data_IF_049351572499
#
_entry.id   IF_049351572499
#
_cell.length_a   1.000
_cell.length_b   1.000
_cell.length_c   1.000
_cell.angle_alpha   90.00
_cell.angle_beta   90.00
_cell.angle_gamma   90.00
#
_symmetry.space_group_name_H-M   'P 1'
#
loop_
_entity.id
_entity.type
_entity.pdbx_description
1 polymer ?
#
# COMPACT_ATOMS: atom_id res chain seq x y z
N UNK A 1 -39.75 30.85 -17.24
CA UNK A 1 -39.12 30.08 -17.89
C UNK A 1 -38.58 28.65 -17.12
N UNK A 2 -39.65 27.58 -17.65
CA UNK A 2 -39.41 26.53 -16.97
C UNK A 2 -37.69 25.98 -16.75
N UNK A 3 -37.30 25.54 -15.48
CA UNK A 3 -35.88 25.20 -15.32
C UNK A 3 -36.36 23.46 -15.38
N UNK A 4 -36.18 22.73 -16.66
CA UNK A 4 -36.22 21.22 -16.64
C UNK A 4 -35.43 20.66 -15.53
N UNK A 5 -36.12 20.05 -14.37
CA UNK A 5 -35.84 19.14 -13.85
C UNK A 5 -35.81 17.13 -14.36
N UNK A 6 -34.80 17.46 -15.07
CA UNK A 6 -34.59 16.01 -15.57
C UNK A 6 -34.02 15.10 -14.38
N UNK A 7 -35.43 14.29 -14.01
CA UNK A 7 -35.23 13.05 -13.08
C UNK A 7 -34.33 11.81 -14.40
N UNK A 8 -33.53 12.09 -13.52
CA UNK A 8 -32.51 10.70 -14.04
C UNK A 8 -32.67 9.58 -13.91
N UNK A 9 -34.18 8.91 -13.73
CA UNK A 9 -34.42 7.79 -14.23
C UNK A 9 -33.81 6.76 -15.24
N UNK A 10 -33.16 5.88 -15.45
CA UNK A 10 -32.57 4.90 -16.49
C UNK A 10 -31.45 5.30 -17.27
N UNK A 11 -29.83 5.87 -16.28
CA UNK A 11 -28.95 5.71 -16.65
C UNK A 11 -28.62 4.26 -16.24
N UNK A 12 -28.14 3.34 -16.69
CA UNK A 12 -27.75 2.19 -16.05
C UNK A 12 -26.09 2.45 -15.63
N UNK A 13 -26.15 2.48 -14.46
CA UNK A 13 -25.10 3.12 -13.49
C UNK A 13 -24.36 1.94 -13.31
N UNK A 14 -23.94 1.13 -14.12
CA UNK A 14 -22.95 -0.25 -13.54
C UNK A 14 -22.12 0.44 -15.13
N UNK A 15 -20.85 0.97 -14.79
CA UNK A 15 -19.39 1.10 -15.32
C UNK A 15 -18.97 -0.74 -14.82
N UNK A 16 -18.84 -1.46 -15.48
CA UNK A 16 -18.46 -2.61 -15.99
C UNK A 16 -16.40 -2.50 -16.68
N UNK A 17 -15.57 -2.13 -15.60
CA UNK A 17 -14.31 -1.93 -16.34
C UNK A 17 -13.52 -2.57 -17.08
N UNK A 18 -14.18 -4.07 -17.74
CA UNK A 18 -14.17 -4.95 -18.31
C UNK A 18 -15.56 -5.12 -19.66
N UNK A 19 -15.71 -4.29 -19.69
CA UNK A 19 -16.38 -3.76 -21.09
C UNK A 19 -15.54 -3.57 -22.21
N UNK A 20 -14.35 -3.41 -22.01
CA UNK A 20 -13.24 -2.72 -22.99
C UNK A 20 -12.90 -4.32 -23.61
N UNK A 21 -12.99 -5.29 -23.14
CA UNK A 21 -12.49 -6.45 -23.95
C UNK A 21 -14.17 -7.54 -23.93
N UNK A 22 -14.80 -7.12 -24.23
CA UNK A 22 -16.07 -8.21 -23.98
C UNK A 22 -16.21 -8.99 -22.75
N UNK A 23 -15.13 -8.98 -21.87
CA UNK A 23 -15.74 -10.05 -20.74
C UNK A 23 -16.06 -9.36 -19.49
N UNK A 24 -17.17 -9.60 -19.32
CA UNK A 24 -18.29 -9.45 -18.06
C UNK A 24 -18.14 -10.47 -16.70
N UNK A 25 -18.06 -10.26 -15.30
CA UNK A 25 -17.81 -10.96 -14.83
C UNK A 25 -19.31 -10.44 -13.59
N UNK A 26 -20.05 -11.74 -13.17
CA UNK A 26 -20.84 -11.74 -12.33
C UNK A 26 -20.48 -11.11 -11.32
N UNK A 27 -20.22 -9.80 -10.40
CA UNK A 27 -19.84 -9.44 -9.33
C UNK A 27 -20.85 -9.58 -8.30
N UNK A 28 -20.74 -9.80 -7.23
CA UNK A 28 -21.00 -10.02 -5.73
C UNK A 28 -20.43 -8.72 -5.18
N UNK A 29 -21.43 -8.40 -4.52
CA UNK A 29 -20.88 -6.93 -3.63
C UNK A 29 -21.04 -6.65 -2.28
N UNK A 30 -20.20 -6.58 -1.15
CA UNK A 30 -20.82 -6.18 -0.05
C UNK A 30 -20.43 -4.81 0.20
N UNK A 31 -20.99 -3.82 0.99
CA UNK A 31 -20.95 -2.68 1.71
C UNK A 31 -20.57 -2.42 2.87
N UNK A 32 -19.53 -1.71 3.07
CA UNK A 32 -18.99 -0.62 3.80
C UNK A 32 -19.48 0.73 4.06
N UNK A 33 -18.86 1.95 5.16
CA UNK A 33 -19.15 3.14 5.25
C UNK A 33 -18.35 3.14 3.97
N UNK A 34 -17.16 3.30 3.97
CA UNK A 34 -15.65 3.88 2.86
C UNK A 34 -16.07 2.73 1.88
N UNK A 35 -16.27 1.62 1.75
CA UNK A 35 -16.21 0.33 0.86
C UNK A 35 -16.94 0.01 0.27
N UNK A 36 -16.95 -0.45 -1.14
CA UNK A 36 -17.39 -1.50 -1.66
C UNK A 36 -16.57 -2.47 -2.46
N UNK A 37 -16.56 -3.85 -1.78
CA UNK A 37 -15.88 -4.68 -1.66
C UNK A 37 -16.75 -5.70 -3.10
N UNK A 38 -15.89 -6.36 -4.25
CA UNK A 38 -16.42 -7.11 -5.22
C UNK A 38 -15.82 -8.05 -5.28
N UNK A 39 -16.30 -9.30 -5.35
CA UNK A 39 -16.07 -10.71 -5.73
C UNK A 39 -16.84 -11.49 -6.06
N UNK A 40 -16.71 -12.70 -7.20
CA UNK A 40 -16.99 -13.64 -7.95
C UNK A 40 -17.85 -14.57 -6.75
N UNK A 41 -18.53 -15.24 -6.90
CA UNK A 41 -19.10 -16.42 -6.32
C UNK A 41 -18.47 -17.39 -7.15
N UNK A 42 -17.90 -18.39 -6.92
CA UNK A 42 -17.62 -19.77 -7.99
C UNK A 42 -18.11 -20.73 -6.84
N UNK A 43 -19.22 -21.58 -7.54
CA UNK A 43 -19.66 -22.96 -6.67
C UNK A 43 -18.68 -23.90 -6.52
N UNK A 44 -17.59 -23.49 -7.55
CA UNK A 44 -16.39 -24.63 -8.02
C UNK A 44 -15.03 -24.57 -7.12
N UNK A 45 -15.31 -23.62 -6.39
CA UNK A 45 -14.13 -23.11 -5.36
C UNK A 45 -13.79 -24.13 -4.31
N UNK A 46 -14.12 -25.07 -4.25
CA UNK A 46 -14.81 -26.39 -3.54
C UNK A 46 -13.24 -26.06 -2.80
N UNK A 47 -12.05 -25.60 -3.43
CA UNK A 47 -10.44 -25.90 -2.57
C UNK A 47 -10.49 -24.43 -1.58
N UNK A 48 -11.12 -23.62 -1.99
CA UNK A 48 -10.46 -22.18 -1.18
C UNK A 48 -8.90 -22.12 -2.01
N UNK A 49 -9.34 -21.70 -3.10
CA UNK A 49 -7.98 -21.18 -4.13
C UNK A 49 -7.83 -19.35 -3.84
N UNK A 50 -9.52 -19.28 -3.43
CA UNK A 50 -9.25 -17.75 -2.74
C UNK A 50 -8.80 -17.64 -1.75
N UNK A 51 -7.64 -17.12 -1.41
CA UNK A 51 -6.89 -16.90 -0.37
C UNK A 51 -7.55 -15.39 0.23
N UNK A 52 -8.14 -14.82 1.02
CA UNK A 52 -8.56 -14.22 1.38
C UNK A 52 -7.56 -13.84 2.44
N UNK A 53 -6.53 -13.25 2.69
CA UNK A 53 -5.45 -12.83 3.55
C UNK A 53 -5.99 -12.49 4.85
N UNK A 54 -5.79 -12.80 5.72
CA UNK A 54 -6.32 -12.51 7.21
C UNK A 54 -5.02 -11.51 7.85
N UNK A 55 -4.94 -10.12 8.30
CA UNK A 55 -4.26 -8.82 8.88
C UNK A 55 -2.85 -9.62 9.56
N UNK A 56 -3.26 -11.00 10.05
CA UNK A 56 -1.38 -11.26 10.71
C UNK A 56 -0.81 -12.29 9.25
N UNK A 57 -1.38 -12.28 8.04
CA UNK A 57 -0.70 -12.89 7.49
C UNK A 57 -0.95 -14.62 6.82
N UNK A 58 -2.11 -14.81 8.02
CA UNK A 58 -2.67 -16.27 8.01
C UNK A 58 -3.92 -16.00 7.16
N UNK A 59 -4.19 -17.56 6.40
CA UNK A 59 -5.44 -17.73 5.77
C UNK A 59 -6.94 -17.09 6.59
N UNK A 60 -8.15 -16.84 5.96
CA UNK A 60 -9.16 -17.13 6.43
C UNK A 60 -9.52 -18.81 6.16
N UNK A 61 -9.73 -19.68 7.34
CA UNK A 61 -10.21 -20.94 6.97
C UNK A 61 -11.57 -20.79 6.76
N UNK A 62 -12.26 -20.49 5.47
CA UNK A 62 -13.90 -20.61 5.71
C UNK A 62 -14.43 -22.01 5.41
N UNK A 63 -15.53 -22.30 5.90
CA UNK A 63 -16.21 -23.52 5.23
C UNK A 63 -17.48 -23.03 4.23
N UNK A 64 -17.71 -24.04 3.56
CA UNK A 64 -18.40 -23.80 2.30
C UNK A 64 -19.43 -23.34 2.23
N UNK A 65 -19.50 -21.83 2.23
CA UNK A 65 -21.25 -21.00 2.49
C UNK A 65 -21.19 -20.14 3.57
N UNK A 66 -19.58 -19.65 3.93
CA UNK A 66 -19.44 -18.34 4.80
C UNK A 66 -18.52 -17.30 4.12
N UNK A 67 -18.45 -17.40 2.59
CA UNK A 67 -17.51 -16.51 2.25
C UNK A 67 -18.01 -15.01 2.39
N UNK A 68 -19.09 -14.85 2.51
CA UNK A 68 -20.22 -13.15 2.81
C UNK A 68 -18.97 -12.81 4.07
N UNK A 69 -19.66 -13.81 5.39
CA UNK A 69 -18.83 -13.38 6.56
C UNK A 69 -17.48 -13.40 6.68
N UNK A 70 -16.28 -14.27 6.12
CA UNK A 70 -15.43 -13.47 6.11
C UNK A 70 -14.91 -12.23 5.24
N UNK A 71 -15.40 -11.87 4.46
CA UNK A 71 -15.62 -10.33 3.36
C UNK A 71 -15.94 -9.22 4.56
N UNK A 72 -16.89 -9.72 5.58
CA UNK A 72 -17.55 -8.64 6.44
C UNK A 72 -16.45 -8.30 7.60
N UNK A 73 -15.80 -9.64 8.08
CA UNK A 73 -14.27 -9.82 8.71
C UNK A 73 -13.58 -8.61 8.13
N UNK A 74 -13.17 -8.92 6.73
CA UNK A 74 -12.31 -8.50 5.88
C UNK A 74 -12.62 -6.78 6.04
N UNK A 75 -13.74 -6.85 5.46
CA UNK A 75 -14.27 -5.05 5.38
C UNK A 75 -13.84 -4.48 6.84
N UNK A 76 -14.19 -5.14 7.76
CA UNK A 76 -14.36 -4.23 8.92
C UNK A 76 -12.97 -4.10 9.34
N UNK A 77 -12.10 -4.72 8.94
CA UNK A 77 -10.59 -4.41 9.17
C UNK A 77 -10.11 -3.48 7.80
N UNK A 78 -10.75 -3.32 6.52
CA UNK A 78 -10.39 -2.13 5.57
C UNK A 78 -11.06 -0.20 6.52
N UNK A 79 -12.17 -0.99 7.18
CA UNK A 79 -12.03 0.62 7.93
C UNK A 79 -11.83 0.87 9.40
N UNK A 80 -11.42 -0.12 10.16
CA UNK A 80 -10.21 0.33 11.26
C UNK A 80 -8.89 0.89 9.97
N UNK A 81 -8.49 0.49 9.08
CA UNK A 81 -7.47 1.07 8.52
C UNK A 81 -7.62 2.52 7.91
N UNK A 82 -8.51 2.29 7.53
CA UNK A 82 -8.91 3.58 6.82
C UNK A 82 -9.00 4.91 7.64
N UNK A 83 -9.82 4.96 9.14
CA UNK A 83 -10.09 5.54 9.48
C UNK A 83 -8.68 6.42 10.26
N UNK A 84 -8.05 5.32 10.72
CA UNK A 84 -6.36 5.24 10.76
C UNK A 84 -5.74 6.09 9.58
N UNK A 85 -5.66 6.33 8.80
CA UNK A 85 -5.37 7.04 8.00
C UNK A 85 -5.38 7.82 7.73
N UNK A 86 -7.29 8.40 8.20
CA UNK A 86 -7.76 9.58 7.85
C UNK A 86 -7.31 10.55 8.92
N UNK A 87 -6.95 10.25 9.91
CA UNK A 87 -6.28 10.49 10.83
C UNK A 87 -5.12 10.86 11.31
N UNK A 88 -3.95 10.08 10.40
CA UNK A 88 -2.52 10.45 9.84
C UNK A 88 -2.15 11.32 8.81
N UNK A 89 -3.20 10.92 7.65
CA UNK A 89 -2.64 12.50 6.20
C UNK A 89 -3.95 13.79 6.95
N UNK A 90 -5.03 13.35 8.06
CA UNK A 90 -5.62 14.51 8.57
C UNK A 90 -6.71 15.00 7.05
N UNK A 91 -7.24 13.91 6.33
CA UNK A 91 -8.56 14.25 5.80
C UNK A 91 -9.13 12.92 5.22
N UNK A 92 -10.30 12.94 4.76
CA UNK A 92 -11.27 12.00 4.49
C UNK A 92 -11.14 11.99 3.24
N UNK A 93 -10.33 10.77 2.60
CA UNK A 93 -10.49 10.51 1.58
C UNK A 93 -11.90 10.24 0.40
N UNK A 94 -12.58 9.63 1.34
CA UNK A 94 -14.06 9.25 0.35
C UNK A 94 -15.33 9.83 1.52
N UNK A 95 -14.88 10.49 1.94
CA UNK A 95 -15.79 12.15 1.89
C UNK A 95 -17.01 11.97 0.59
N UNK A 96 -16.13 12.08 -0.39
CA UNK A 96 -17.50 12.33 -1.49
C UNK A 96 -17.78 11.11 -2.51
N UNK A 97 -16.38 10.46 -2.72
CA UNK A 97 -16.05 9.14 -3.95
C UNK A 97 -15.75 7.45 -2.77
N UNK A 98 -16.70 6.70 -2.94
CA UNK A 98 -16.71 5.48 -2.62
C UNK A 98 -15.06 4.53 -2.90
N UNK A 99 -14.90 3.94 -2.35
CA UNK A 99 -13.89 2.79 -2.70
C UNK A 99 -13.78 1.53 -3.00
N UNK A 100 -13.76 1.42 -4.03
CA UNK A 100 -14.15 0.23 -4.55
C UNK A 100 -13.05 -0.81 -4.88
N UNK A 101 -13.11 -2.02 -4.45
CA UNK A 101 -12.46 -3.23 -3.76
C UNK A 101 -12.68 -4.48 -4.74
N UNK A 102 -11.91 -4.21 -5.75
CA UNK A 102 -12.29 -6.14 -6.90
C UNK A 102 -11.10 -7.08 -6.54
N UNK A 103 -11.80 -8.44 -5.82
CA UNK A 103 -11.38 -9.15 -5.05
C UNK A 103 -11.04 -10.53 -6.62
N UNK A 104 -10.12 -10.52 -7.36
CA UNK A 104 -10.12 -11.80 -8.39
C UNK A 104 -9.70 -13.02 -7.98
N UNK A 105 -10.26 -14.44 -8.10
CA UNK A 105 -10.32 -15.86 -8.27
C UNK A 105 -8.80 -16.01 -7.99
N UNK A 106 -8.26 -15.55 -9.01
CA UNK A 106 -6.75 -16.12 -9.45
C UNK A 106 -5.77 -14.82 -10.27
N UNK A 107 -4.34 -14.36 -10.33
CA UNK A 107 -4.06 -14.09 -11.36
C UNK A 107 -3.83 -13.99 -12.74
N UNK A 108 -4.81 -15.30 -12.98
CA UNK A 108 -5.05 -15.55 -14.23
C UNK A 108 -6.59 -14.94 -14.73
N UNK A 109 -7.24 -15.22 -14.05
CA UNK A 109 -8.78 -14.01 -13.74
C UNK A 109 -8.49 -12.56 -14.09
N UNK A 110 -7.78 -12.44 -13.24
CA UNK A 110 -6.64 -10.75 -12.98
C UNK A 110 -6.34 -10.41 -14.27
N UNK A 111 -5.54 -11.34 -15.23
CA UNK A 111 -5.00 -11.10 -16.26
C UNK A 111 -6.28 -10.72 -17.77
N UNK A 112 -7.29 -12.05 -17.36
CA UNK A 112 -7.95 -11.76 -18.39
C UNK A 112 -9.21 -10.45 -18.46
N UNK A 113 -9.22 -10.17 -17.15
CA UNK A 113 -10.45 -9.37 -16.88
C UNK A 113 -9.65 -7.82 -17.52
N UNK A 114 -8.47 -7.49 -16.58
CA UNK A 114 -7.77 -6.43 -17.00
C UNK A 114 -6.35 -6.18 -17.41
N UNK A 115 -5.97 -7.62 -18.03
CA UNK A 115 -4.71 -7.86 -18.90
C UNK A 115 -3.28 -7.16 -17.48
N UNK A 116 -3.38 -7.44 -16.41
CA UNK A 116 -1.60 -7.03 -15.53
C UNK A 116 -2.41 -8.41 -14.21
N UNK A 117 -0.66 -9.26 -14.20
CA UNK A 117 -0.38 -10.07 -13.80
C UNK A 117 -0.18 -9.88 -12.12
N UNK A 118 -0.19 -8.17 -11.95
CA UNK A 118 0.42 -7.74 -10.88
C UNK A 118 -0.36 -8.06 -9.50
N UNK A 119 0.24 -8.23 -8.15
CA UNK A 119 -0.44 -9.22 -7.16
C UNK A 119 -1.90 -7.91 -6.33
N UNK A 120 -1.62 -6.60 -7.06
CA UNK A 120 -2.72 -5.73 -6.46
C UNK A 120 -2.12 -4.50 -7.52
N UNK A 121 -2.90 -3.70 -7.52
CA UNK A 121 -2.87 -2.43 -8.58
C UNK A 121 -4.27 -1.30 -8.14
N UNK A 122 -4.15 0.00 -7.96
CA UNK A 122 -4.67 0.71 -8.06
C UNK A 122 -5.44 1.62 -9.57
N UNK A 123 -6.74 1.58 -9.55
CA UNK A 123 -6.77 2.85 -10.60
C UNK A 123 -7.51 4.06 -10.19
N UNK A 124 -6.58 5.48 -10.64
CA UNK A 124 -7.17 6.76 -9.56
C UNK A 124 -8.29 7.41 -10.80
N UNK A 125 -9.48 7.19 -10.19
CA UNK A 125 -10.80 8.01 -10.91
C UNK A 125 -10.70 7.98 -12.33
N UNK A 126 -10.45 6.57 -13.21
CA UNK A 126 -10.97 7.03 -14.41
C UNK A 126 -11.58 7.39 -15.14
N UNK A 127 -11.28 7.90 -16.42
CA UNK A 127 -12.23 9.36 -16.84
C UNK A 127 -13.53 9.17 -17.07
N UNK A 128 -14.50 10.19 -16.45
CA UNK A 128 -15.63 10.03 -16.54
C UNK A 128 -16.38 8.93 -15.05
N UNK A 129 -15.34 8.49 -14.35
CA UNK A 129 -16.15 7.64 -12.61
C UNK A 129 -15.96 8.72 -11.77
N UNK A 130 -16.57 8.68 -10.46
CA UNK A 130 -16.89 8.86 -8.95
C UNK A 130 -16.50 7.93 -8.47
N UNK A 131 -15.14 7.09 -8.80
CA UNK A 131 -14.43 5.81 -7.54
C UNK A 131 -12.96 5.57 -7.31
N UNK A 132 -12.81 5.46 -6.67
CA UNK A 132 -11.62 5.19 -6.32
C UNK A 132 -11.49 3.46 -6.70
N UNK A 133 -10.65 2.95 -7.43
CA UNK A 133 -10.59 1.24 -7.46
C UNK A 133 -8.63 0.88 -6.80
N UNK A 134 -9.08 -0.07 -6.17
CA UNK A 134 -8.18 -1.37 -5.65
C UNK A 134 -9.13 -2.54 -6.36
N UNK A 135 -7.56 -2.97 -7.13
CA UNK A 135 -7.92 -4.63 -7.48
C UNK A 135 -6.87 -5.06 -6.67
N UNK A 136 -7.22 -6.24 -6.29
CA UNK A 136 -6.61 -7.42 -5.52
C UNK A 136 -6.94 -8.73 -6.39
N UNK A 137 -5.16 -8.70 -6.96
CA UNK A 137 -5.19 -10.58 -7.12
C UNK A 137 -5.38 -11.40 -5.92
N UNK A 138 -5.13 -12.68 -5.69
CA UNK A 138 -5.40 -14.10 -5.34
C UNK A 138 -4.52 -13.49 -4.19
N UNK A 139 -2.98 -12.78 -4.23
CA UNK A 139 -2.16 -12.71 -3.32
C UNK A 139 -1.92 -11.38 -3.08
N UNK A 140 -3.05 -10.86 -3.18
CA UNK A 140 -2.97 -8.50 -2.93
C UNK A 140 -3.49 -8.29 -1.56
N UNK A 141 -2.61 -7.71 -0.85
CA UNK A 141 -3.44 -6.83 0.75
C UNK A 141 -3.56 -5.27 0.48
N UNK A 142 -5.14 -5.37 0.60
CA UNK A 142 -5.13 -4.31 0.17
C UNK A 142 -5.18 -2.84 0.96
N UNK A 143 -4.10 -3.27 2.17
CA UNK A 143 -3.64 -2.09 3.14
C UNK A 143 -2.63 -1.19 1.99
N UNK A 144 -1.51 -1.75 1.46
CA UNK A 144 -0.99 -1.07 0.46
C UNK A 144 -1.33 -0.34 -0.41
N UNK A 145 -2.14 -0.53 -1.61
CA UNK A 145 -3.04 0.26 -2.21
C UNK A 145 -3.63 1.53 -1.21
N UNK A 146 -4.19 1.01 -0.33
CA UNK A 146 -5.07 2.50 0.07
C UNK A 146 -4.13 2.99 0.54
N UNK A 147 -2.99 2.75 1.57
CA UNK A 147 -1.69 3.94 1.75
C UNK A 147 -1.63 4.52 0.64
N UNK A 148 -1.62 4.09 -0.74
CA UNK A 148 -0.89 5.28 -2.27
C UNK A 148 -2.52 5.95 -1.90
N UNK A 149 -3.55 5.78 -2.12
CA UNK A 149 -4.74 6.19 -2.15
C UNK A 149 -4.94 7.47 -1.74
N UNK A 150 -4.73 7.35 0.05
CA UNK A 150 -4.55 8.34 0.84
C UNK A 150 -3.34 9.40 0.36
N UNK A 151 -1.84 8.86 0.19
CA UNK A 151 -0.81 9.45 -0.97
C UNK A 151 -1.47 10.89 -1.59
N UNK A 152 -2.50 10.27 -2.04
CA UNK A 152 -2.95 11.50 -3.43
C UNK A 152 -3.29 12.81 -2.51
N UNK A 153 -3.71 12.61 -1.33
CA UNK A 153 -3.91 13.66 -0.48
C UNK A 153 -3.05 14.97 -0.20
N UNK A 154 -1.48 14.22 -0.35
CA UNK A 154 -0.30 15.31 -0.02
C UNK A 154 0.22 15.72 -1.27
N UNK A 155 0.84 14.20 -2.33
CA UNK A 155 1.42 14.99 -3.84
C UNK A 155 1.84 13.41 -4.12
N UNK A 156 2.58 13.95 -5.47
CA UNK A 156 3.43 12.32 -5.99
C UNK A 156 4.32 12.58 -5.83
N UNK A 157 4.75 12.21 -5.11
CA UNK A 157 6.32 11.66 -4.02
C UNK A 157 6.94 10.50 -5.04
N UNK A 158 8.56 10.68 -4.45
CA UNK A 158 9.19 10.01 -5.62
C UNK A 158 9.20 8.36 -4.71
N UNK A 159 9.27 7.75 -5.98
CA UNK A 159 9.04 5.90 -5.38
C UNK A 159 9.43 5.28 -4.21
N UNK A 160 10.56 5.78 -3.69
CA UNK A 160 11.56 5.32 -2.60
C UNK A 160 10.17 6.17 -1.30
N UNK A 161 9.79 7.56 -0.75
CA UNK A 161 8.96 7.57 -0.25
C UNK A 161 7.65 7.05 -0.29
N UNK A 162 7.09 6.97 -1.75
CA UNK A 162 5.35 6.51 -1.85
C UNK A 162 5.50 4.68 -1.73
N UNK A 163 6.68 4.02 -2.21
CA UNK A 163 6.38 2.56 -1.99
C UNK A 163 6.84 2.33 -0.48
N UNK A 164 7.55 3.28 0.24
CA UNK A 164 8.41 2.75 1.52
C UNK A 164 7.49 2.81 2.51
N UNK A 165 6.74 4.30 2.19
CA UNK A 165 5.48 4.50 3.19
C UNK A 165 4.52 3.31 3.23
N UNK A 166 4.13 3.06 2.10
CA UNK A 166 2.93 1.72 2.05
C UNK A 166 3.66 0.99 2.66
N UNK A 167 5.13 0.07 1.95
CA UNK A 167 5.91 -0.92 3.10
C UNK A 167 5.81 -0.69 4.63
N UNK A 168 6.48 0.57 5.00
CA UNK A 168 6.34 0.78 6.62
C UNK A 168 5.53 0.73 7.58
N UNK A 169 4.23 0.48 6.79
CA UNK A 169 2.78 1.08 7.40
C UNK A 169 2.08 -0.68 6.98
N UNK A 170 1.80 -1.07 6.00
CA UNK A 170 1.04 -2.02 5.65
C UNK A 170 2.17 -3.82 5.76
N UNK A 171 3.20 -3.31 5.64
CA UNK A 171 4.45 -4.52 5.87
C UNK A 171 4.81 -4.73 3.92
N UNK A 172 5.94 -5.56 4.32
CA UNK A 172 6.28 -6.26 3.11
C UNK A 172 5.29 -7.73 3.13
N UNK A 173 4.37 -7.86 2.54
CA UNK A 173 3.33 -9.15 2.34
C UNK A 173 4.42 -10.53 1.42
N UNK A 174 4.81 -11.12 1.70
CA UNK A 174 5.56 -11.85 0.83
C UNK A 174 6.46 -13.45 2.12
N UNK A 175 6.11 -14.22 1.41
CA UNK A 175 6.31 -15.89 2.57
C UNK A 175 5.39 -15.82 3.95
N UNK A 176 4.35 -15.45 3.64
CA UNK A 176 3.31 -15.04 4.93
C UNK A 176 3.38 -15.01 6.35
N UNK A 177 4.31 -13.88 6.30
CA UNK A 177 4.38 -13.00 7.67
C UNK A 177 3.97 -11.31 7.16
N UNK A 178 3.00 -11.08 7.73
CA UNK A 178 2.72 -9.93 7.74
C UNK A 178 2.69 -9.13 8.66
N UNK A 179 3.61 -8.14 8.43
CA UNK A 179 4.77 -7.25 9.10
C UNK A 179 3.37 -5.74 9.14
N UNK A 180 2.38 -5.72 9.47
CA UNK A 180 0.98 -4.00 9.93
C UNK A 180 1.51 -3.72 10.81
N UNK A 181 2.58 -2.37 10.47
CA UNK A 181 2.20 -1.44 11.60
C UNK A 181 0.82 -0.62 11.69
N UNK A 182 0.65 -0.78 10.94
CA UNK A 182 -1.22 -0.24 10.56
C UNK A 182 -1.71 -0.30 11.68
N UNK A 183 -2.47 -1.08 12.15
CA UNK A 183 -3.22 -1.02 13.42
C UNK A 183 -1.93 -0.61 15.42
N UNK A 184 -0.70 -0.84 15.13
CA UNK A 184 -0.20 -0.51 16.29
C UNK A 184 0.48 0.79 16.22
N UNK A 185 0.15 1.62 14.77
CA UNK A 185 1.05 2.57 14.68
C UNK A 185 0.29 3.63 15.86
N UNK A 186 1.41 4.47 15.94
CA UNK A 186 1.43 5.68 17.07
C UNK A 186 1.03 6.87 16.21
N UNK A 187 0.06 7.35 16.07
CA UNK A 187 -0.47 8.35 15.23
C UNK A 187 -0.81 9.59 16.19
N UNK A 188 0.19 10.35 16.18
CA UNK A 188 0.20 11.66 16.83
C UNK A 188 1.94 12.52 16.81
N UNK A 189 1.77 13.62 17.21
CA UNK A 189 3.29 14.43 17.02
C UNK A 189 3.91 14.25 18.23
N UNK A 190 4.00 12.87 19.05
CA UNK A 190 4.64 12.76 20.32
C UNK A 190 5.45 11.78 19.13
N UNK A 191 6.85 11.60 19.67
CA UNK A 191 7.71 10.75 19.36
C UNK A 191 7.71 8.91 20.23
N UNK A 192 7.36 8.47 19.53
CA UNK A 192 6.97 7.34 20.51
C UNK A 192 7.94 7.23 21.53
N UNK A 193 6.95 7.09 22.82
CA UNK A 193 7.90 7.07 23.61
C UNK A 193 8.35 5.64 24.46
N UNK A 194 8.25 4.89 23.26
CA UNK A 194 9.33 3.31 23.87
C UNK A 194 10.55 2.99 23.03
N UNK A 195 11.31 2.55 23.87
CA UNK A 195 12.41 1.89 22.45
C UNK A 195 11.93 2.42 21.17
N UNK A 196 12.79 2.60 20.60
CA UNK A 196 12.54 1.88 19.22
C UNK A 196 11.99 0.67 18.88
N UNK A 197 11.28 0.29 18.02
CA UNK A 197 10.80 -1.49 17.74
C UNK A 197 11.58 -2.25 16.70
N UNK A 198 12.87 -1.34 16.38
CA UNK A 198 13.42 -2.24 15.30
C UNK A 198 13.59 -3.73 15.34
N UNK A 199 14.05 -4.38 16.60
CA UNK A 199 14.52 -4.76 16.79
C UNK A 199 13.80 -6.45 16.38
N UNK A 200 13.05 -6.29 16.27
CA UNK A 200 11.78 -7.31 16.24
C UNK A 200 11.21 -7.59 14.66
N UNK A 201 11.61 -6.91 13.37
CA UNK A 201 10.87 -6.50 12.52
C UNK A 201 11.51 -7.34 11.57
N UNK A 202 11.02 -8.48 10.50
CA UNK A 202 11.99 -9.05 9.38
C UNK A 202 12.07 -8.33 8.10
N UNK A 203 11.14 -7.19 7.94
CA UNK A 203 11.20 -5.77 6.91
C UNK A 203 12.79 -5.34 7.37
N UNK A 204 13.64 -5.25 8.27
CA UNK A 204 14.92 -5.23 8.75
C UNK A 204 16.25 -5.52 8.54
N UNK A 205 15.70 -7.14 8.97
CA UNK A 205 16.35 -8.13 8.48
C UNK A 205 16.44 -8.06 6.66
N UNK A 206 15.50 -8.46 6.10
CA UNK A 206 15.65 -8.38 4.74
C UNK A 206 16.18 -7.09 4.47
N UNK A 207 16.17 -6.00 4.65
CA UNK A 207 16.71 -4.94 3.96
C UNK A 207 18.28 -4.60 4.21
N UNK A 208 18.54 -5.15 5.31
CA UNK A 208 19.94 -5.53 5.95
C UNK A 208 20.82 -6.77 5.25
N UNK A 209 19.90 -7.56 5.53
CA UNK A 209 20.34 -8.93 3.70
C UNK A 209 20.75 -8.02 2.34
N UNK A 210 19.36 -7.33 1.90
CA UNK A 210 19.45 -6.57 0.64
C UNK A 210 20.94 -5.79 0.16
N UNK A 211 21.09 -4.98 1.33
CA UNK A 211 22.37 -4.06 1.25
C UNK A 211 23.77 -4.66 1.98
N UNK A 212 23.91 -6.46 2.06
CA UNK A 212 24.93 -6.73 2.43
C UNK A 212 25.71 -6.66 3.59
N UNK A 213 24.66 -5.45 4.64
CA UNK A 213 24.99 -5.49 5.66
C UNK A 213 25.33 -6.80 7.17
N UNK A 214 24.47 -7.38 6.68
CA UNK A 214 24.71 -8.70 7.65
C UNK A 214 23.72 -9.97 6.80
N UNK A 215 24.17 -10.98 7.10
CA UNK A 215 23.52 -12.26 6.62
C UNK A 215 22.50 -13.08 7.22
N UNK A 216 21.20 -13.17 7.41
CA UNK A 216 19.81 -13.55 7.95
C UNK A 216 19.70 -14.35 6.99
N UNK A 217 20.50 -15.17 6.28
CA UNK A 217 20.13 -16.57 5.09
C UNK A 217 18.38 -16.28 4.69
N UNK A 218 17.75 -15.08 4.54
CA UNK A 218 16.71 -15.05 3.92
C UNK A 218 17.25 -15.15 2.41
N UNK A 219 16.32 -15.80 1.64
CA UNK A 219 16.37 -15.87 0.19
C UNK A 219 16.45 -14.85 -0.63
N UNK A 220 16.91 -13.63 -1.36
CA UNK A 220 16.70 -13.24 -2.39
C UNK A 220 16.66 -13.38 -3.52
N UNK A 221 15.61 -13.67 -4.23
CA UNK A 221 15.37 -13.93 -5.77
C UNK A 221 15.97 -13.46 -6.82
N UNK A 222 16.99 -12.45 -6.50
CA UNK A 222 17.27 -11.60 -7.44
C UNK A 222 19.01 -11.16 -6.59
N UNK A 223 19.97 -11.09 -7.04
CA UNK A 223 21.29 -10.98 -6.62
C UNK A 223 20.83 -9.06 -6.54
N UNK A 224 21.50 -8.83 -5.29
CA UNK A 224 21.37 -7.52 -4.90
C UNK A 224 22.79 -6.92 -5.57
N UNK A 225 22.25 -5.30 -5.74
CA UNK A 225 23.08 -4.33 -6.56
C UNK A 225 24.38 -4.12 -5.18
N UNK A 226 25.22 -4.21 -5.93
CA UNK A 226 26.67 -4.00 -4.98
C UNK A 226 26.39 -2.32 -4.34
N UNK A 227 26.67 -1.92 -3.16
CA UNK A 227 27.12 -0.86 -3.20
C UNK A 227 25.60 0.10 -2.68
N UNK A 228 24.57 -0.51 -3.59
CA UNK A 228 23.46 0.52 -3.17
C UNK A 228 23.40 1.01 -1.50
N UNK A 229 22.84 1.89 -1.91
CA UNK A 229 22.16 2.83 -0.85
C UNK A 229 20.55 3.65 -0.89
N UNK A 230 20.26 3.85 0.14
CA UNK A 230 18.68 4.60 0.16
C UNK A 230 18.68 5.81 -0.50
N UNK A 231 19.72 6.20 -0.67
CA UNK A 231 19.57 8.00 -1.61
C UNK A 231 19.87 7.08 -2.82
N UNK A 232 20.36 6.12 -3.43
CA UNK A 232 20.12 5.60 -4.70
C UNK A 232 18.25 5.57 -5.17
N UNK A 233 17.76 5.42 -4.20
CA UNK A 233 16.63 4.55 -4.69
C UNK A 233 15.71 6.05 -4.81
N UNK A 234 15.78 6.92 -4.04
CA UNK A 234 15.24 8.72 -4.35
C UNK A 234 15.01 8.46 -6.12
N UNK A 235 15.95 8.11 -7.26
CA UNK A 235 15.97 8.66 -8.71
C UNK A 235 15.21 7.20 -9.04
N UNK A 236 15.07 6.16 -8.30
CA UNK A 236 14.66 4.79 -8.75
C UNK A 236 13.19 4.86 -9.41
N UNK A 237 12.87 5.20 -10.90
CA UNK A 237 11.38 5.07 -10.80
C UNK A 237 10.54 3.86 -11.04
N UNK A 238 9.67 3.61 -11.84
CA UNK A 238 9.06 2.29 -12.04
C UNK A 238 9.99 0.72 -12.58
N UNK A 239 11.57 0.87 -12.42
CA UNK A 239 11.97 -0.14 -12.18
C UNK A 239 11.62 -1.02 -10.64
N UNK A 240 11.69 -0.28 -9.92
CA UNK A 240 11.56 -1.17 -8.74
C UNK A 240 10.44 -2.33 -8.40
N UNK A 241 9.08 -2.73 -9.48
CA UNK A 241 8.68 -3.34 -9.44
C UNK A 241 9.13 -5.12 -9.64
N UNK A 242 10.56 -4.70 -10.22
CA UNK A 242 11.37 -6.17 -10.26
C UNK A 242 12.18 -6.74 -9.50
N UNK A 243 12.58 -5.79 -8.63
CA UNK A 243 13.78 -6.30 -7.58
C UNK A 243 13.26 -5.93 -6.16
N UNK A 244 12.38 -7.20 -5.63
CA UNK A 244 11.35 -6.84 -4.55
C UNK A 244 12.43 -6.20 -3.33
N UNK A 245 13.56 -6.42 -3.89
CA UNK A 245 14.00 -6.11 -2.30
C UNK A 245 14.61 -4.61 -1.90
N UNK A 246 14.14 -3.85 -2.75
CA UNK A 246 14.18 -2.43 -2.93
C UNK A 246 12.95 -1.59 -2.36
N UNK A 247 11.84 -2.22 -1.95
CA UNK A 247 11.07 -2.05 -1.38
C UNK A 247 11.40 -2.32 0.38
N UNK A 248 11.95 -3.10 0.63
CA UNK A 248 12.32 -3.54 1.60
C UNK A 248 13.10 -2.39 2.52
N UNK A 249 14.11 -2.04 1.36
CA UNK A 249 15.55 -0.90 2.08
C UNK A 249 14.29 0.29 2.16
N UNK A 250 13.87 0.54 1.49
CA UNK A 250 12.82 1.84 0.91
C UNK A 250 11.79 1.99 2.28
N UNK A 251 11.14 0.86 2.61
CA UNK A 251 10.14 0.56 4.05
C UNK A 251 10.79 0.66 5.16
N UNK A 252 11.70 -0.18 4.86
CA UNK A 252 13.09 0.00 6.24
C UNK A 252 13.57 1.62 6.63
N UNK A 253 13.98 2.09 5.22
CA UNK A 253 14.36 3.15 5.68
C UNK A 253 13.29 4.45 6.21
N UNK A 254 12.41 4.05 5.10
CA UNK A 254 10.87 5.34 6.09
C UNK A 254 10.40 5.24 7.60
N UNK A 255 10.12 3.65 7.70
CA UNK A 255 10.15 2.74 8.96
C UNK A 255 10.96 3.42 10.24
N UNK A 256 12.20 3.51 9.68
CA UNK A 256 13.21 3.99 10.89
C UNK A 256 12.90 5.65 10.72
N UNK A 257 13.01 6.44 9.94
CA UNK A 257 12.60 7.47 9.87
C UNK A 257 11.63 8.69 10.94
N UNK A 258 10.22 7.72 10.60
CA UNK A 258 9.17 7.36 11.50
C UNK A 258 9.21 7.20 12.69
N UNK A 259 10.39 6.41 13.26
CA UNK A 259 10.51 5.69 14.54
C UNK A 259 11.07 6.61 15.36
N UNK A 260 11.87 7.07 14.37
CA UNK A 260 12.87 8.16 15.25
C UNK A 260 12.64 9.76 15.14
N UNK A 261 11.91 10.17 14.20
CA UNK A 261 11.24 11.10 14.08
C UNK A 261 9.98 11.68 14.15
N UNK A 262 9.16 10.65 14.33
CA UNK A 262 7.57 10.74 13.88
C UNK A 262 7.03 11.04 12.88
N UNK A 263 6.20 11.07 12.76
CA UNK A 263 5.21 11.15 10.73
C UNK A 263 5.17 12.64 10.95
N UNK A 264 5.31 13.49 12.24
CA UNK A 264 4.84 15.24 11.35
C UNK A 264 6.08 15.54 10.22
N UNK A 265 7.33 15.39 10.78
CA UNK A 265 8.76 15.30 9.68
C UNK A 265 8.59 14.88 8.55
N UNK A 266 8.07 13.50 8.34
CA UNK A 266 8.20 12.67 7.18
C UNK A 266 6.63 12.95 6.35
N UNK A 267 5.63 13.44 6.86
CA UNK A 267 4.00 13.98 6.08
C UNK A 267 4.68 15.29 5.59
N UNK A 268 5.69 16.22 6.30
CA UNK A 268 5.96 17.71 5.72
C UNK A 268 6.88 17.46 4.73
N UNK A 269 8.23 16.38 4.84
CA UNK A 269 8.80 16.26 3.76
C UNK A 269 8.33 15.71 2.40
N UNK A 270 7.69 14.38 3.03
CA UNK A 270 6.74 13.74 1.31
C UNK A 270 5.61 14.80 0.95
N UNK A 271 5.48 15.81 1.43
CA UNK A 271 4.21 16.37 0.99
C UNK A 271 4.90 17.52 -0.52
N UNK A 272 6.27 17.88 0.34
CA UNK A 272 7.07 19.14 -0.13
C UNK A 272 7.97 18.76 -1.77
N UNK A 273 7.66 17.34 -1.86
CA UNK A 273 8.60 16.56 -2.92
C UNK A 273 7.84 16.37 -3.99
N UNK A 274 7.88 16.66 -5.17
CA UNK A 274 6.75 15.96 -6.46
C UNK A 274 8.21 15.37 -7.38
N UNK A 275 8.04 14.25 -7.69
CA UNK A 275 8.65 13.62 -8.11
C UNK A 275 8.47 14.01 -9.84
N UNK A 276 7.89 14.48 -10.80
CA UNK A 276 7.88 15.06 -11.75
C UNK A 276 8.70 16.16 -11.97
N UNK A 277 8.96 16.74 -11.62
CA UNK A 277 10.10 18.24 -10.84
C UNK A 277 11.59 17.96 -10.13
N UNK A 278 11.60 16.74 -9.70
CA UNK A 278 12.02 16.70 -8.73
C UNK A 278 13.69 17.05 -9.04
N UNK A 279 14.35 17.88 -8.64
CA UNK A 279 16.37 17.93 -8.45
C UNK A 279 16.66 17.56 -7.42
N UNK A 280 17.82 16.76 -7.31
CA UNK A 280 18.87 16.16 -6.12
C UNK A 280 18.30 17.29 -4.90
N UNK A 281 18.73 18.82 -5.81
CA UNK A 281 19.49 19.71 -4.75
C UNK A 281 17.62 20.31 -3.88
N UNK A 282 16.56 20.31 -3.99
CA UNK A 282 15.44 20.17 -3.53
C UNK A 282 15.12 19.17 -2.58
N UNK A 283 15.09 17.71 -3.07
CA UNK A 283 15.35 17.06 -2.02
C UNK A 283 15.70 16.78 -1.00
N UNK A 284 17.41 17.22 -1.25
CA UNK A 284 17.85 16.84 -0.14
C UNK A 284 17.78 18.65 1.09
N UNK A 285 17.29 19.23 0.55
CA UNK A 285 16.92 21.17 0.84
C UNK A 285 15.66 21.02 1.67
N UNK A 286 14.45 20.34 1.22
CA UNK A 286 13.54 19.75 1.68
C UNK A 286 13.65 18.76 2.85
N UNK A 287 14.58 17.77 2.61
CA UNK A 287 14.73 16.94 3.99
C UNK A 287 15.34 17.55 5.13
N UNK A 288 16.45 18.83 4.89
CA UNK A 288 17.03 18.72 6.17
C UNK A 288 16.07 20.23 6.54
N UNK A 289 15.24 20.85 6.04
CA UNK A 289 14.36 21.54 6.46
C UNK A 289 13.27 20.99 7.19
N UNK A 290 13.03 19.34 7.20
CA UNK A 290 12.26 18.95 7.86
C UNK A 290 12.55 17.63 8.97
N UNK A 291 14.06 17.60 8.84
CA UNK A 291 14.55 16.69 9.95
C UNK A 291 15.89 17.52 10.74
N UNK A 292 16.31 19.01 10.25
CA UNK A 292 17.15 19.58 11.14
C UNK A 292 18.39 18.43 10.57
N UNK A 293 18.82 18.12 10.15
CA UNK A 293 19.91 16.81 9.55
C UNK A 293 20.05 16.71 8.29
N UNK A 294 21.31 16.28 7.48
CA UNK A 294 21.34 16.16 6.50
C UNK A 294 20.65 14.66 5.78
N UNK A 295 20.45 13.85 4.74
CA UNK A 295 20.34 12.66 4.85
C UNK A 295 21.13 12.14 4.18
N UNK A 296 22.60 12.04 4.08
CA UNK A 296 23.43 11.69 4.42
C UNK A 296 23.77 10.91 5.85
N UNK A 297 23.39 11.71 6.90
CA UNK A 297 23.63 12.12 8.48
C UNK A 297 22.33 10.62 8.41
N UNK A 298 21.14 11.02 8.49
CA UNK A 298 20.10 9.92 8.31
C UNK A 298 20.15 8.65 7.90
N UNK A 299 20.89 8.57 6.53
CA UNK A 299 21.24 7.19 5.66
C UNK A 299 22.53 6.72 6.97
N UNK A 300 23.29 7.29 7.38
CA UNK A 300 24.80 6.65 8.38
C UNK A 300 23.89 6.37 9.58
N UNK A 301 22.83 6.89 10.23
CA UNK A 301 21.76 6.45 11.32
C UNK A 301 21.22 5.09 10.99
N UNK A 302 20.61 4.98 9.96
CA UNK A 302 19.91 3.72 9.35
C UNK A 302 20.82 3.00 9.02
N UNK A 303 22.06 2.72 8.57
CA UNK A 303 23.30 2.17 8.87
C UNK A 303 23.58 1.28 9.94
N UNK A 304 23.46 2.10 11.07
CA UNK A 304 24.15 1.68 12.11
C UNK A 304 22.93 1.27 12.78
N UNK A 305 21.67 1.39 12.72
CA UNK A 305 20.79 0.88 12.82
C UNK A 305 20.79 -0.80 12.74
N UNK A 306 20.65 -0.53 11.10
CA UNK A 306 20.83 -2.48 10.42
C UNK A 306 22.16 -3.16 11.28
N UNK A 307 23.45 -2.71 11.51
CA UNK A 307 24.30 -3.40 11.49
C UNK A 307 24.28 -3.71 13.66
N UNK A 308 23.31 -3.00 14.32
CA UNK A 308 22.45 -3.32 15.53
C UNK A 308 21.92 -4.39 15.43
N UNK A 309 20.91 -4.96 14.25
CA UNK A 309 20.07 -6.42 14.79
C UNK A 309 20.74 -7.03 14.72
#
# INVERSE_FOLDING_TARGET
MAISIMTACDLQFFYDPYAVLNNSADWKQLRSQHFVYHYIEDESDIDYSRRIKRFDGTDYQCSPGDIEGAIGEYLAHFEQWYQRLALLFGGDLSEHLPIHVYNYPSRQSQYELIGTYAAQSIEYAPMGSNEYRIHLGSEGVCAHELIHLFQLLLGNAPPLLSEGMAVALAGAYWDGALYSDLPTLHIGNEAAFQQPRWQGKPLHQQAAQALAIKDFSIPIAYDPIPALRPSDLIYWGSNLSRQWYLYCISGSFVHYLVETHGWTPFLEWYSTIDSSTLSTKDFHTAFYQSYGCSFLQAEEGYIAMLEAL
#
